data_IF_157148481065
#
_entry.id   IF_157148481065
#
_cell.length_a   1.000
_cell.length_b   1.000
_cell.length_c   1.000
_cell.angle_alpha   90.00
_cell.angle_beta   90.00
_cell.angle_gamma   90.00
#
_symmetry.space_group_name_H-M   'P 1'
#
loop_
_entity.id
_entity.type
_entity.pdbx_description
1 polymer ?
#
# COMPACT_ATOMS: atom_id res chain seq x y z
N UNK A 1 4.88 26.89 -0.78
CA UNK A 1 4.10 26.46 -1.03
C UNK A 1 3.76 25.06 0.55
N UNK A 2 2.53 24.82 1.08
CA UNK A 2 2.51 24.83 2.25
C UNK A 2 2.86 23.20 2.63
N UNK A 3 3.60 22.94 3.56
CA UNK A 3 4.32 22.35 4.23
C UNK A 3 3.51 21.01 4.07
N UNK A 4 2.13 20.58 4.17
CA UNK A 4 1.18 19.66 4.20
C UNK A 4 1.37 19.25 2.45
N UNK A 5 1.52 20.26 1.75
CA UNK A 5 0.73 20.00 0.49
C UNK A 5 2.18 19.68 0.14
N UNK A 6 3.88 19.64 0.30
CA UNK A 6 4.88 19.50 0.00
C UNK A 6 5.25 18.13 0.47
N UNK A 7 4.84 17.62 1.37
CA UNK A 7 4.82 16.23 2.54
C UNK A 7 3.84 15.29 1.40
N UNK A 8 2.81 15.18 0.91
CA UNK A 8 1.61 14.62 0.04
C UNK A 8 2.44 14.23 -1.28
N UNK A 9 2.96 15.68 -1.94
CA UNK A 9 3.43 15.44 -3.20
C UNK A 9 4.81 14.79 -3.17
N UNK A 10 5.73 14.74 -1.97
CA UNK A 10 6.31 13.77 -1.61
C UNK A 10 6.16 12.56 -1.78
N UNK A 11 5.51 11.96 -0.72
CA UNK A 11 5.10 10.46 -0.31
C UNK A 11 4.16 10.09 -1.60
N UNK A 12 3.42 11.03 -2.51
CA UNK A 12 2.68 10.64 -3.83
C UNK A 12 4.28 10.08 -5.26
N UNK A 13 5.29 10.84 -4.79
CA UNK A 13 5.97 10.48 -5.59
C UNK A 13 6.53 9.49 -5.62
N UNK A 14 7.02 9.31 -4.29
CA UNK A 14 7.80 7.94 -3.62
C UNK A 14 6.91 6.54 -3.96
N UNK A 15 5.22 6.67 -3.69
CA UNK A 15 4.16 5.51 -4.05
C UNK A 15 4.59 5.49 -5.65
N UNK A 16 3.95 6.19 -6.36
CA UNK A 16 4.99 6.36 -8.03
C UNK A 16 5.59 5.00 -8.26
N UNK A 17 6.50 6.31 -7.19
CA UNK A 17 8.07 5.14 -7.91
C UNK A 17 8.22 3.19 -7.26
N UNK A 18 7.54 3.26 -5.95
CA UNK A 18 7.13 1.99 -5.60
C UNK A 18 6.51 0.96 -6.72
N UNK A 19 5.28 1.70 -7.00
CA UNK A 19 4.28 1.13 -7.90
C UNK A 19 5.05 0.71 -9.06
N UNK A 20 6.09 1.69 -9.29
CA UNK A 20 6.74 1.60 -10.80
C UNK A 20 7.38 0.08 -10.75
N UNK A 21 8.71 0.04 -10.05
CA UNK A 21 9.06 -0.68 -9.60
C UNK A 21 8.79 -2.07 -9.31
N UNK A 22 7.63 -2.25 -8.65
CA UNK A 22 6.53 -3.70 -8.81
C UNK A 22 6.48 -4.29 -10.16
N UNK A 23 6.04 -3.19 -10.83
CA UNK A 23 4.99 -3.35 -12.34
C UNK A 23 6.56 -3.32 -13.02
N UNK A 24 7.80 -3.10 -13.02
CA UNK A 24 8.85 -3.39 -13.65
C UNK A 24 9.19 -4.93 -13.56
N UNK A 25 9.12 -5.23 -12.20
CA UNK A 25 9.37 -6.72 -11.52
C UNK A 25 8.63 -7.48 -12.20
N UNK A 26 7.21 -7.65 -11.86
CA UNK A 26 6.39 -8.23 -12.36
C UNK A 26 6.57 -8.70 -13.73
N UNK A 27 6.19 -7.44 -14.68
CA UNK A 27 6.68 -6.92 -16.11
C UNK A 27 8.08 -8.53 -16.27
N UNK A 28 9.11 -7.97 -15.66
CA UNK A 28 9.95 -8.88 -16.11
C UNK A 28 9.99 -10.25 -15.72
N UNK A 29 8.90 -10.57 -14.69
CA UNK A 29 8.70 -12.22 -14.41
C UNK A 29 7.84 -12.58 -15.44
N UNK A 30 7.24 -11.35 -15.88
CA UNK A 30 5.76 -12.08 -17.13
C UNK A 30 6.76 -12.37 -18.56
N UNK A 31 7.57 -11.68 -18.62
CA UNK A 31 8.82 -11.74 -20.27
C UNK A 31 9.31 -13.15 -19.45
N UNK A 32 9.67 -13.14 -19.05
CA UNK A 32 10.59 -14.59 -18.54
C UNK A 32 9.69 -16.18 -18.52
N UNK A 33 8.32 -16.12 -18.47
CA UNK A 33 7.06 -16.81 -18.14
C UNK A 33 7.28 -17.18 -19.53
N UNK A 34 6.85 -16.11 -20.25
CA UNK A 34 6.17 -16.19 -21.66
C UNK A 34 7.32 -16.30 -23.07
N UNK A 35 8.62 -16.17 -22.25
CA UNK A 35 9.52 -16.30 -23.07
C UNK A 35 10.02 -15.38 -24.25
N UNK A 36 9.90 -14.01 -23.88
CA UNK A 36 9.34 -12.73 -24.62
C UNK A 36 8.51 -12.99 -25.64
N UNK A 37 7.22 -14.03 -25.85
CA UNK A 37 6.19 -13.62 -26.53
C UNK A 37 4.78 -13.07 -25.77
N UNK A 38 5.02 -11.77 -25.62
CA UNK A 38 3.77 -10.66 -24.76
C UNK A 38 3.29 -10.27 -25.74
N UNK A 39 2.12 -10.77 -26.68
CA UNK A 39 1.54 -10.49 -27.64
C UNK A 39 0.48 -9.47 -26.72
N UNK A 40 0.35 -8.10 -26.97
CA UNK A 40 -0.69 -7.21 -25.93
C UNK A 40 -1.47 -6.31 -27.39
N UNK A 41 -2.84 -6.92 -27.40
CA UNK A 41 -3.45 -5.86 -28.09
C UNK A 41 -4.44 -5.12 -27.37
N UNK A 42 -4.94 -4.32 -27.83
CA UNK A 42 -5.53 -3.19 -27.64
C UNK A 42 -4.83 -2.25 -26.43
N UNK A 43 -4.03 -1.80 -26.37
CA UNK A 43 -3.26 -1.03 -25.82
C UNK A 43 -3.14 -1.62 -24.56
N UNK A 44 -2.85 -2.80 -23.67
CA UNK A 44 -2.99 -3.47 -22.55
C UNK A 44 -2.45 -2.73 -22.20
N UNK A 45 -0.87 -3.04 -22.62
CA UNK A 45 0.33 -2.41 -21.80
C UNK A 45 0.30 -1.05 -21.48
N UNK A 46 -0.58 -0.10 -22.06
CA UNK A 46 -0.40 1.31 -21.75
C UNK A 46 -1.21 1.38 -20.79
N UNK A 47 -2.72 0.71 -20.45
CA UNK A 47 -3.50 0.77 -20.00
C UNK A 47 -2.66 0.06 -18.44
N UNK A 48 -2.48 -0.75 -18.39
CA UNK A 48 -1.62 -1.14 -17.00
C UNK A 48 -0.73 0.06 -16.89
N UNK A 49 0.24 0.25 -17.63
CA UNK A 49 1.41 1.42 -17.14
C UNK A 49 0.14 3.05 -16.44
N UNK A 50 -0.86 3.43 -17.04
CA UNK A 50 -1.51 4.47 -16.86
C UNK A 50 -2.24 4.10 -15.19
N UNK A 51 -2.50 2.61 -14.97
CA UNK A 51 -3.38 2.03 -13.80
C UNK A 51 -1.92 2.02 -12.86
N UNK A 52 -0.80 1.71 -12.96
CA UNK A 52 0.21 1.78 -11.98
C UNK A 52 0.27 3.62 -11.36
N UNK A 53 0.11 4.85 -12.08
CA UNK A 53 0.22 6.01 -12.08
C UNK A 53 -1.09 5.83 -11.13
N UNK A 54 -1.96 5.73 -11.56
CA UNK A 54 -3.66 5.99 -10.59
C UNK A 54 -3.51 4.51 -9.33
N UNK A 55 -2.70 3.85 -8.82
CA UNK A 55 -2.28 2.97 -7.93
C UNK A 55 -1.41 3.88 -7.01
N UNK A 56 -0.12 4.30 -7.64
CA UNK A 56 0.86 5.39 -6.68
C UNK A 56 0.16 6.21 -6.35
N UNK A 57 -1.05 7.47 -7.28
CA UNK A 57 -1.82 8.47 -6.21
C UNK A 57 -2.43 7.72 -5.57
N UNK A 58 -3.35 6.63 -5.62
CA UNK A 58 -4.17 5.89 -4.61
C UNK A 58 -3.77 5.86 -3.30
N UNK A 59 -2.64 5.44 -3.32
CA UNK A 59 -1.68 5.17 -2.05
C UNK A 59 -0.79 6.13 -1.36
N UNK A 60 -0.39 6.71 -2.33
CA UNK A 60 0.17 8.65 -2.05
C UNK A 60 -0.49 9.35 -1.19
N UNK A 61 -2.21 9.80 -1.82
CA UNK A 61 -2.39 10.84 -1.23
C UNK A 61 -3.08 10.11 0.13
N UNK A 62 -4.02 9.35 0.27
CA UNK A 62 -4.22 8.53 1.93
C UNK A 62 -3.16 8.49 3.05
N UNK A 63 -2.02 8.53 2.42
CA UNK A 63 -0.74 9.21 3.66
C UNK A 63 -0.93 10.34 4.79
N UNK A 64 -2.05 11.06 3.86
CA UNK A 64 -2.85 12.18 4.99
C UNK A 64 -3.26 11.80 5.98
N UNK A 65 -3.78 10.86 6.23
CA UNK A 65 -4.70 10.52 7.23
C UNK A 65 -3.35 9.87 8.66
N UNK A 66 -2.20 9.95 8.29
CA UNK A 66 -1.23 9.39 9.29
C UNK A 66 -0.85 11.06 10.24
N UNK A 67 -1.19 12.35 9.67
CA UNK A 67 -1.36 13.03 10.08
C UNK A 67 -2.40 13.66 11.44
N UNK A 68 -3.19 12.71 11.42
CA UNK A 68 -4.29 12.99 12.71
C UNK A 68 -4.22 11.95 14.01
N UNK A 69 -3.44 13.12 14.45
CA UNK A 69 -2.93 11.93 15.61
C UNK A 69 -4.06 12.09 16.95
N UNK A 70 -5.41 12.33 16.26
CA UNK A 70 -6.80 11.78 17.24
C UNK A 70 -7.11 10.09 16.67
N UNK A 71 -6.28 10.21 15.74
CA UNK A 71 -6.87 8.65 15.62
C UNK A 71 -5.71 7.69 15.72
N UNK A 72 -5.73 6.25 16.02
CA UNK A 72 -5.29 5.53 16.76
C UNK A 72 -4.29 4.61 15.21
N UNK A 73 -2.99 4.81 15.07
CA UNK A 73 -2.05 4.29 14.08
C UNK A 73 -2.87 2.76 13.54
N UNK A 74 -3.78 2.39 13.90
CA UNK A 74 -3.85 0.86 13.55
C UNK A 74 -5.10 1.40 12.30
N UNK A 75 -5.64 2.06 12.90
CA UNK A 75 -7.22 2.60 12.28
C UNK A 75 -6.88 3.56 11.14
N UNK A 76 -5.80 4.74 11.26
CA UNK A 76 -5.14 5.52 10.62
C UNK A 76 -4.76 4.33 9.13
N UNK A 77 -3.92 3.03 9.63
CA UNK A 77 -3.76 2.24 8.48
C UNK A 77 -4.86 1.66 7.86
N UNK A 78 -5.91 1.40 8.56
CA UNK A 78 -7.16 0.38 8.03
C UNK A 78 -7.38 1.29 7.30
N UNK A 79 -7.89 2.34 7.72
CA UNK A 79 -8.28 3.94 6.40
C UNK A 79 -7.42 3.95 5.13
N UNK A 80 -6.29 3.72 5.34
CA UNK A 80 -5.01 3.62 4.17
C UNK A 80 -5.51 2.51 3.42
N UNK A 81 -5.46 1.56 3.58
CA UNK A 81 -5.72 0.43 3.00
C UNK A 81 -6.75 0.07 2.48
N UNK A 82 -7.58 0.57 3.24
CA UNK A 82 -9.04 0.54 2.16
C UNK A 82 -9.52 1.55 1.07
N UNK A 83 -8.50 2.84 1.32
CA UNK A 83 -8.86 3.38 0.12
C UNK A 83 -8.10 2.75 -1.04
N UNK A 84 -6.15 2.09 -0.56
CA UNK A 84 -5.78 1.62 -1.29
C UNK A 84 -6.55 0.26 -2.19
N UNK A 85 -7.43 -0.52 -1.48
CA UNK A 85 -8.09 -1.74 -1.86
C UNK A 85 -9.22 -0.92 -3.06
N UNK A 86 -9.77 -0.11 -2.77
CA UNK A 86 -10.59 0.66 -3.75
C UNK A 86 -10.13 1.10 -4.86
N UNK A 87 -9.02 1.64 -5.07
CA UNK A 87 -8.49 1.93 -5.75
C UNK A 87 -7.54 0.96 -6.73
N UNK A 88 -7.02 0.30 -5.96
CA UNK A 88 -6.41 -1.08 -6.66
C UNK A 88 -7.57 -1.75 -7.71
N UNK A 89 -8.44 -2.55 -6.68
CA UNK A 89 -9.87 -3.06 -7.35
C UNK A 89 -10.25 -2.12 -8.57
N UNK A 90 -10.54 -0.72 -8.69
CA UNK A 90 -11.16 -0.16 -9.71
C UNK A 90 -10.17 -0.35 -10.76
N UNK A 91 -8.73 0.12 -11.02
CA UNK A 91 -7.74 0.19 -11.24
C UNK A 91 -7.56 -1.24 -12.16
N UNK A 92 -7.84 -2.68 -11.25
CA UNK A 92 -7.77 -4.08 -11.60
C UNK A 92 -8.88 -4.16 -13.17
N UNK A 93 -10.11 -3.58 -12.81
CA UNK A 93 -11.39 -3.50 -14.13
C UNK A 93 -10.96 -2.72 -14.99
N UNK A 94 -10.45 -1.72 -14.58
CA UNK A 94 -10.20 -0.59 -15.59
C UNK A 94 -8.89 -0.89 -16.50
N UNK A 95 -8.25 -2.22 -16.27
CA UNK A 95 -6.89 -2.33 -17.25
C UNK A 95 -6.99 -3.91 -17.63
N UNK A 96 -8.43 -4.65 -17.40
CA UNK A 96 -8.44 -5.78 -17.30
C UNK A 96 -7.65 -6.90 -16.64
N UNK A 97 -7.39 -6.34 -15.57
CA UNK A 97 -7.00 -7.76 -14.67
C UNK A 97 -7.81 -8.72 -14.15
N UNK A 98 -9.26 -8.98 -13.80
CA UNK A 98 -10.46 -9.33 -13.14
C UNK A 98 -10.41 -9.75 -14.51
N UNK A 99 -10.50 -11.21 -14.69
CA UNK A 99 -11.44 -12.05 -16.01
C UNK A 99 -12.90 -12.42 -15.78
N UNK A 100 -12.96 -11.21 -16.02
CA UNK A 100 -14.64 -10.51 -15.68
C UNK A 100 -15.06 -11.65 -17.52
N UNK A 101 -14.50 -12.51 -18.07
CA UNK A 101 -15.18 -13.02 -19.13
C UNK A 101 -15.36 -14.65 -18.00
N UNK A 102 -15.05 -15.14 -17.39
CA UNK A 102 -14.81 -16.29 -16.30
C UNK A 102 -15.98 -16.48 -15.61
N UNK A 103 -16.94 -15.31 -15.09
CA UNK A 103 -17.85 -15.70 -14.67
C UNK A 103 -17.86 -14.91 -13.21
N UNK A 104 -18.94 -14.99 -12.46
CA UNK A 104 -19.06 -13.82 -11.15
C UNK A 104 -18.33 -14.72 -10.15
N UNK A 105 -17.46 -16.23 -10.41
CA UNK A 105 -17.57 -16.60 -8.96
C UNK A 105 -15.67 -16.20 -9.10
N UNK A 106 -14.89 -16.19 -10.57
CA UNK A 106 -13.78 -15.81 -10.56
C UNK A 106 -13.44 -14.22 -9.94
N UNK A 107 -14.55 -13.44 -10.93
CA UNK A 107 -14.53 -11.72 -10.57
C UNK A 107 -14.44 -11.43 -8.73
N UNK A 108 -15.62 -12.83 -8.22
CA UNK A 108 -15.41 -12.82 -6.41
C UNK A 108 -13.93 -13.21 -6.02
N UNK A 109 -13.27 -14.50 -6.03
CA UNK A 109 -12.32 -14.81 -6.49
C UNK A 109 -11.29 -13.61 -6.12
N UNK A 110 -10.81 -13.32 -7.12
CA UNK A 110 -10.01 -12.27 -7.44
C UNK A 110 -10.14 -11.12 -6.38
N UNK A 111 -11.03 -10.42 -6.26
CA UNK A 111 -11.41 -9.82 -5.32
C UNK A 111 -11.10 -9.99 -4.08
N UNK A 112 -11.48 -11.24 -3.67
CA UNK A 112 -11.42 -11.47 -2.60
C UNK A 112 -9.68 -12.24 -2.03
N UNK A 113 -8.95 -12.49 -3.12
CA UNK A 113 -7.77 -12.32 -2.67
C UNK A 113 -7.13 -11.52 -2.88
N UNK A 114 -7.01 -10.57 -3.36
CA UNK A 114 -6.45 -8.86 -3.32
C UNK A 114 -6.90 -8.47 -1.68
N UNK A 115 -8.21 -8.64 -1.55
CA UNK A 115 -8.65 -8.06 0.09
C UNK A 115 -7.47 -8.70 0.99
N UNK A 116 -7.15 -10.22 1.00
CA UNK A 116 -6.61 -10.80 1.86
C UNK A 116 -5.66 -10.38 1.53
N UNK A 117 -4.73 -10.75 1.03
CA UNK A 117 -3.03 -10.03 0.76
C UNK A 117 -3.39 -8.82 1.53
N UNK A 118 -3.81 -8.11 1.24
CA UNK A 118 -3.92 -6.33 1.48
C UNK A 118 -3.75 -6.70 3.48
N UNK A 119 -4.77 -7.45 3.80
CA UNK A 119 -4.88 -7.72 5.23
C UNK A 119 -3.73 -8.28 5.95
N UNK A 120 -3.34 -9.25 5.18
CA UNK A 120 -2.13 -9.95 5.79
C UNK A 120 -1.04 -9.11 5.87
N UNK A 121 -0.67 -8.06 4.87
CA UNK A 121 0.90 -7.10 4.27
C UNK A 121 -0.05 -5.91 5.86
N UNK A 122 -1.04 -5.63 5.65
CA UNK A 122 -1.36 -4.75 7.15
C UNK A 122 -1.66 -5.00 8.58
N UNK A 123 -1.87 -6.48 8.94
CA UNK A 123 -1.33 -7.26 9.93
C UNK A 123 -0.18 -7.57 10.46
N UNK A 124 0.95 -8.05 9.39
CA UNK A 124 2.41 -8.04 9.31
C UNK A 124 2.71 -6.68 9.57
N UNK A 125 2.58 -5.96 9.38
CA UNK A 125 2.88 -4.12 9.80
C UNK A 125 2.44 -3.88 10.98
N UNK A 126 0.86 -3.79 11.63
CA UNK A 126 0.38 -3.95 12.21
C UNK A 126 1.34 -4.59 13.50
N UNK A 127 1.82 -5.49 13.35
CA UNK A 127 2.65 -6.55 14.61
C UNK A 127 4.11 -5.75 14.88
N UNK A 128 4.37 -5.18 13.65
CA UNK A 128 5.68 -4.77 13.92
C UNK A 128 5.54 -3.41 14.68
N UNK A 129 4.76 -2.55 14.09
CA UNK A 129 4.89 -1.08 15.03
C UNK A 129 4.27 -1.44 16.53
N UNK A 130 3.14 -1.98 16.79
CA UNK A 130 3.10 -2.89 17.89
C UNK A 130 4.54 -2.76 18.83
N UNK A 131 4.94 -3.96 18.19
CA UNK A 131 6.35 -4.06 19.15
C UNK A 131 7.31 -3.11 19.49
N UNK A 132 7.27 -2.11 18.19
CA UNK A 132 8.24 -1.25 18.07
C UNK A 132 7.68 -0.24 19.58
N UNK A 133 6.10 0.06 19.57
CA UNK A 133 5.85 1.03 20.52
C UNK A 133 6.10 0.54 21.99
N UNK A 134 5.93 -1.19 22.55
CA UNK A 134 6.20 -1.40 23.27
C UNK A 134 7.61 -1.35 23.83
N UNK A 135 8.37 -1.55 23.03
CA UNK A 135 9.90 -1.69 23.02
C UNK A 135 10.36 -0.07 23.37
N UNK A 136 9.36 1.17 23.04
CA UNK A 136 9.67 2.81 23.54
C UNK A 136 8.96 2.29 24.59
N UNK A 137 7.83 2.45 25.11
CA UNK A 137 7.30 2.54 26.20
C UNK A 137 8.12 1.91 27.10
N UNK A 138 8.57 0.43 27.31
CA UNK A 138 9.78 0.15 27.90
C UNK A 138 10.54 1.08 28.25
N UNK A 139 11.26 1.68 27.27
CA UNK A 139 12.39 2.19 27.42
C UNK A 139 12.61 3.70 27.91
N UNK A 140 11.24 3.81 27.86
CA UNK A 140 11.11 5.20 28.59
C UNK A 140 10.30 5.20 30.21
N UNK A 141 9.89 4.03 30.55
CA UNK A 141 10.35 3.78 31.66
C UNK A 141 11.59 3.41 32.50
N UNK A 142 12.18 2.70 31.82
CA UNK A 142 13.45 2.22 32.29
C UNK A 142 14.35 3.91 32.46
N UNK A 143 14.44 4.50 31.96
CA UNK A 143 15.03 6.41 31.56
C UNK A 143 14.31 7.02 33.14
N UNK A 144 12.84 6.70 33.64
CA UNK A 144 11.84 7.36 34.18
C UNK A 144 12.56 7.07 35.75
N UNK A 145 12.55 5.66 35.58
CA UNK A 145 13.14 5.13 37.11
C UNK A 145 14.48 5.04 37.25
N UNK A 146 15.86 5.32 36.05
CA UNK A 146 16.77 5.17 36.37
C UNK A 146 16.85 6.78 36.75
N UNK A 147 16.28 7.86 36.48
CA UNK A 147 16.85 9.27 36.66
C UNK A 147 16.98 9.80 37.55
N UNK A 148 17.28 10.86 37.86
CA UNK A 148 17.79 11.81 39.20
C UNK A 148 16.87 11.96 40.21
N UNK A 149 15.60 11.14 39.74
CA UNK A 149 14.77 11.48 41.13
C UNK A 149 14.20 10.90 41.51
N UNK A 150 15.38 9.14 41.82
CA UNK A 150 15.50 8.11 42.45
C UNK A 150 16.94 8.04 43.66
N UNK A 151 17.40 9.14 43.67
CA UNK A 151 18.89 9.26 44.33
C UNK A 151 18.34 10.51 46.13
N UNK A 152 17.23 10.45 46.11
CA UNK A 152 16.42 11.27 46.99
C UNK A 152 15.83 10.95 47.78
#
# INVERSE_FOLDING_TARGET
MNKTVKEVLSNTFQSIGYAAVIFCVVGVIFDLIFKGNLVRENYTYTRMAAGMFVIGIGFGVPTLVYKNEKIPLPVQGLIHMGIGCVVMTMTAFAVGWIPTDQGIGAILWTILGEIAIALVIWFIIYLHQKKLANEMNRRISQIEVSGPNHLR
#
